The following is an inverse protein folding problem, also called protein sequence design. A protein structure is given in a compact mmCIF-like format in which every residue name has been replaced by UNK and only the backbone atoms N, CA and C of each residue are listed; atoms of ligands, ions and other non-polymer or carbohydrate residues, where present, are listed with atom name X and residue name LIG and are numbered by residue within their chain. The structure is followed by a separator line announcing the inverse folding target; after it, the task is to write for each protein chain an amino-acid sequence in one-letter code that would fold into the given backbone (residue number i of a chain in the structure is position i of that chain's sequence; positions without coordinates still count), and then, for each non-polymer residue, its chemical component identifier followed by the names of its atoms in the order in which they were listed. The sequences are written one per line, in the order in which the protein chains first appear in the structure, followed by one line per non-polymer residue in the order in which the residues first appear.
data_IF_205401705879
#
_entry.id   IF_205401705879
#
_cell.length_a   1.000
_cell.length_b   1.000
_cell.length_c   1.000
_cell.angle_alpha   90.00
_cell.angle_beta   90.00
_cell.angle_gamma   90.00
#
_symmetry.space_group_name_H-M   'P 1'
#
loop_
_entity.id
_entity.type
_entity.pdbx_description
1 polymer ?
#
# COMPACT_ATOMS: atom_id res chain seq x y z
N UNK A 1 -1.35 5.58 -9.92
CA UNK A 1 -0.41 5.65 -8.97
C UNK A 1 -0.24 4.12 -8.87
N UNK A 2 0.78 3.89 -9.43
CA UNK A 2 1.46 2.32 -9.57
C UNK A 2 2.34 2.18 -8.19
N UNK A 3 2.65 1.11 -7.62
CA UNK A 3 3.41 0.81 -6.55
C UNK A 3 4.74 1.40 -6.39
N UNK A 4 5.22 1.24 -7.76
CA UNK A 4 6.39 1.15 -7.77
C UNK A 4 6.39 3.16 -7.93
N UNK A 5 5.64 3.47 -8.63
CA UNK A 5 5.76 5.34 -9.16
C UNK A 5 5.65 5.61 -7.69
N UNK A 6 4.74 5.18 -6.58
CA UNK A 6 4.20 5.89 -5.45
C UNK A 6 5.48 5.52 -4.60
N UNK A 7 6.62 4.40 -4.81
CA UNK A 7 7.79 3.97 -3.94
C UNK A 7 8.67 5.06 -4.41
N UNK A 8 8.93 5.53 -5.74
CA UNK A 8 9.68 6.53 -6.67
C UNK A 8 9.45 7.90 -6.04
N UNK A 9 8.46 8.25 -5.64
CA UNK A 9 7.72 9.52 -5.50
C UNK A 9 8.26 10.11 -3.87
N UNK A 10 7.67 9.22 -2.89
CA UNK A 10 8.22 8.91 -1.82
C UNK A 10 9.60 8.89 -1.49
N UNK A 11 10.66 8.19 -1.92
CA UNK A 11 12.17 8.15 -1.79
C UNK A 11 12.72 9.37 -2.57
N UNK A 12 12.00 10.31 -3.19
CA UNK A 12 12.24 11.72 -3.94
C UNK A 12 12.30 12.75 -2.96
N UNK A 13 10.70 12.76 -2.53
CA UNK A 13 9.97 13.72 -1.65
C UNK A 13 9.85 14.02 -0.44
N UNK A 14 10.11 12.17 0.45
CA UNK A 14 9.87 11.81 1.31
C UNK A 14 8.40 12.51 2.21
N UNK A 15 7.84 12.05 1.74
CA UNK A 15 6.70 12.35 1.79
C UNK A 15 5.25 12.22 0.99
N UNK A 16 4.05 11.77 1.47
CA UNK A 16 3.28 10.96 0.19
C UNK A 16 2.90 11.96 -0.65
N UNK A 17 2.38 11.60 -1.54
CA UNK A 17 1.42 12.10 -2.73
C UNK A 17 0.00 12.94 -1.97
N UNK A 18 -0.24 14.12 -2.09
CA UNK A 18 -1.10 15.04 -1.75
C UNK A 18 -1.16 15.22 0.32
N UNK A 19 0.18 15.10 0.65
CA UNK A 19 0.04 15.09 1.64
C UNK A 19 0.97 16.66 1.84
N UNK A 20 1.14 17.35 2.50
CA UNK A 20 1.98 18.27 2.65
C UNK A 20 3.21 17.89 3.33
N UNK A 21 4.95 19.15 3.14
CA UNK A 21 5.55 18.53 3.81
C UNK A 21 5.77 18.73 5.68
N UNK A 22 6.86 18.52 6.07
CA UNK A 22 7.05 19.16 7.17
C UNK A 22 7.15 20.32 7.40
N UNK A 23 8.22 20.90 6.21
CA UNK A 23 8.67 22.23 6.12
C UNK A 23 7.48 22.54 5.81
N UNK A 24 6.20 22.50 4.35
CA UNK A 24 5.35 23.18 4.44
C UNK A 24 4.30 23.42 5.65
N UNK A 25 3.86 22.76 6.57
CA UNK A 25 3.41 22.20 7.27
C UNK A 25 3.83 23.75 8.51
N UNK A 26 4.92 23.92 8.55
CA UNK A 26 5.73 24.43 9.74
C UNK A 26 5.65 25.63 9.37
N UNK A 27 6.04 26.04 7.84
CA UNK A 27 5.74 27.26 7.20
C UNK A 27 4.31 28.32 6.95
N UNK A 28 3.68 27.24 6.52
CA UNK A 28 1.89 27.72 6.06
C UNK A 28 0.76 27.09 7.49
N UNK A 29 1.12 26.66 8.02
CA UNK A 29 -0.08 25.95 9.12
C UNK A 29 -0.11 24.97 8.16
N UNK A 30 -1.48 23.99 8.87
CA UNK A 30 -2.41 23.18 8.31
C UNK A 30 -3.66 23.12 9.24
N UNK A 31 -4.65 23.66 8.91
CA UNK A 31 -6.17 23.01 9.80
C UNK A 31 -6.18 21.93 9.98
N UNK A 32 -6.63 21.54 11.33
CA UNK A 32 -6.94 20.44 11.67
C UNK A 32 -7.92 19.50 11.06
N UNK A 33 -9.04 20.09 10.51
CA UNK A 33 -9.88 19.79 9.58
C UNK A 33 -9.24 18.88 8.38
N UNK A 34 -8.31 19.64 7.87
CA UNK A 34 -7.43 19.88 6.48
C UNK A 34 -6.97 18.04 6.59
N UNK A 35 -6.26 18.00 8.19
CA UNK A 35 -5.36 16.85 7.93
C UNK A 35 -5.67 15.71 8.38
N UNK A 36 -7.50 15.68 9.24
CA UNK A 36 -8.30 14.65 9.55
C UNK A 36 -8.66 14.32 7.91
N UNK A 37 -9.09 14.98 6.85
CA UNK A 37 -10.02 14.60 5.73
C UNK A 37 -8.67 13.62 4.95
N UNK A 38 -7.41 14.50 5.00
CA UNK A 38 -6.44 13.63 4.59
C UNK A 38 -6.12 12.54 5.35
N UNK A 39 -6.10 12.14 6.18
CA UNK A 39 -5.94 10.96 7.19
C UNK A 39 -7.07 10.16 6.75
N UNK A 40 -8.16 10.16 6.47
CA UNK A 40 -9.09 9.64 6.31
C UNK A 40 -9.21 8.83 5.05
N UNK A 41 -8.79 9.74 4.00
CA UNK A 41 -8.51 9.65 2.34
C UNK A 41 -7.07 8.23 2.56
N UNK A 42 -6.42 8.49 3.38
CA UNK A 42 -5.27 7.97 3.42
C UNK A 42 -5.52 6.56 3.77
N UNK A 43 -6.95 6.50 5.05
CA UNK A 43 -6.88 4.75 5.32
C UNK A 43 -7.87 4.38 4.65
N UNK A 44 -8.44 4.81 4.21
CA UNK A 44 -9.46 4.01 2.79
C UNK A 44 -8.64 3.88 1.67
N UNK A 45 -7.28 4.70 1.16
CA UNK A 45 -6.54 4.26 -0.05
C UNK A 45 -5.68 2.90 0.55
N UNK A 46 -5.34 3.19 1.87
CA UNK A 46 -4.56 1.68 2.34
C UNK A 46 -5.29 0.21 2.85
N UNK A 47 -7.13 0.29 3.45
CA UNK A 47 -7.57 -0.31 3.10
C UNK A 47 -7.79 -1.28 1.59
N UNK A 48 -8.13 -0.31 0.66
CA UNK A 48 -7.69 -0.59 -0.80
C UNK A 48 -6.23 -1.58 -1.14
N UNK A 49 -5.50 -1.40 -0.57
CA UNK A 49 -4.62 -2.13 -0.67
C UNK A 49 -4.91 -3.02 -0.19
N UNK A 50 -4.48 -3.18 1.06
CA UNK A 50 -4.83 -4.49 2.12
C UNK A 50 -5.80 -5.48 1.30
N UNK A 51 -7.17 -4.87 0.76
CA UNK A 51 -8.17 -6.05 0.31
C UNK A 51 -7.01 -6.65 -0.69
N UNK A 52 -6.16 -5.84 -1.72
CA UNK A 52 -5.96 -6.25 -3.32
C UNK A 52 -4.57 -7.43 -2.49
N UNK A 53 -3.71 -6.64 -1.47
CA UNK A 53 -2.33 -7.75 -0.88
C UNK A 53 -3.40 -9.21 -0.67
N UNK A 54 -4.31 -9.08 0.00
CA UNK A 54 -4.70 -10.39 0.70
C UNK A 54 -5.43 -11.24 -0.97
N UNK A 55 -6.17 -10.35 -1.90
CA UNK A 55 -6.25 -11.34 -3.30
C UNK A 55 -5.31 -11.96 -3.27
N UNK A 56 -4.10 -11.52 -3.56
CA UNK A 56 -2.93 -11.55 -4.25
C UNK A 56 -2.34 -12.89 -3.03
N UNK A 57 -2.47 -13.03 -2.04
CA UNK A 57 -1.88 -13.84 -0.74
C UNK A 57 -2.43 -15.03 -1.01
N UNK A 58 -4.13 -15.03 -1.21
CA UNK A 58 -4.91 -16.38 -1.26
C UNK A 58 -4.72 -16.84 -2.84
N UNK A 59 -4.41 -16.19 -3.30
CA UNK A 59 -4.36 -16.88 -5.11
C UNK A 59 -2.52 -17.74 -4.95
N UNK A 60 -1.57 -16.90 -3.83
CA UNK A 60 0.06 -17.53 -4.08
C UNK A 60 -0.29 -19.01 -3.24
N UNK A 61 -0.96 -18.84 -2.07
CA UNK A 61 -1.59 -19.81 -1.16
C UNK A 61 -2.17 -21.10 -1.51
N UNK A 62 -2.96 -20.71 -2.62
CA UNK A 62 -3.80 -21.62 -3.90
C UNK A 62 -2.84 -22.33 -4.28
N UNK A 63 -1.79 -21.66 -5.54
CA UNK A 63 -0.88 -22.19 -6.09
C UNK A 63 0.49 -22.58 -5.31
N UNK A 64 0.82 -22.49 -4.17
CA UNK A 64 1.57 -23.05 -3.43
C UNK A 64 0.98 -25.11 -3.00
N UNK A 65 -0.38 -24.77 -2.68
CA UNK A 65 -0.86 -25.88 -2.11
C UNK A 65 -0.84 -26.98 -3.73
N UNK A 66 -1.35 -26.34 -4.89
CA UNK A 66 -0.95 -27.28 -5.88
C UNK A 66 0.16 -27.56 -6.30
N UNK A 67 0.91 -27.00 -6.00
CA UNK A 67 2.42 -27.28 -6.33
C UNK A 67 2.77 -28.18 -5.53
N UNK A 68 2.55 -28.13 -4.33
CA UNK A 68 2.57 -28.99 -3.06
C UNK A 68 2.23 -30.56 -3.48
N UNK A 69 0.84 -30.47 -3.64
CA UNK A 69 0.16 -31.76 -4.70
C UNK A 69 0.83 -32.61 -5.35
N UNK A 70 1.00 -31.56 -6.73
CA UNK A 70 1.85 -31.92 -7.16
C UNK A 70 3.39 -32.94 -7.32
N UNK A 71 4.20 -32.43 -6.05
CA UNK A 71 5.25 -32.52 -5.64
C UNK A 71 5.17 -34.26 -5.06
N UNK A 72 4.25 -33.95 -4.51
CA UNK A 72 3.67 -35.75 -3.39
C UNK A 72 3.17 -37.08 -4.55
N UNK A 73 2.33 -36.23 -5.73
CA UNK A 73 2.08 -37.07 -6.88
C UNK A 73 3.45 -37.90 -7.45
N UNK A 74 4.28 -36.99 -7.37
CA UNK A 74 5.73 -37.20 -8.03
C UNK A 74 6.77 -38.49 -7.82
N UNK A 75 6.34 -37.89 -5.85
CA UNK A 75 7.79 -38.57 -5.20
C UNK A 75 7.19 -39.80 -5.09
N UNK A 76 5.75 -40.47 -5.22
CA UNK A 76 5.01 -41.53 -4.47
C UNK A 76 5.04 -42.54 -6.35
#
# INVERSE_FOLDING_TARGET
MSISQLEEFVKTNHHLPNVPSSEEITKNGLKIAEMENIMMQKIEEQTLYIIELNKQLMEQNKKISELENKMKTINN
#
